data_IF_366455239887
#
_entry.id   IF_366455239887
#
_cell.length_a   1.000
_cell.length_b   1.000
_cell.length_c   1.000
_cell.angle_alpha   90.00
_cell.angle_beta   90.00
_cell.angle_gamma   90.00
#
_symmetry.space_group_name_H-M   'P 1'
#
loop_
_entity.id
_entity.type
_entity.pdbx_description
1 polymer ?
#
# COMPACT_ATOMS: atom_id res chain seq x y z
N UNK A 1 1.13 8.28 -34.29
CA UNK A 1 2.28 7.99 -34.13
C UNK A 1 2.98 9.31 -33.48
N UNK A 2 2.66 9.92 -32.99
CA UNK A 2 3.26 11.21 -32.07
C UNK A 2 2.73 11.05 -30.76
N UNK A 3 1.63 10.48 -30.24
CA UNK A 3 1.03 10.27 -29.00
C UNK A 3 1.79 8.99 -28.61
N UNK A 4 2.28 8.29 -29.63
CA UNK A 4 3.36 6.98 -28.73
C UNK A 4 4.72 7.25 -28.35
N UNK A 5 5.23 7.99 -29.07
CA UNK A 5 6.21 8.49 -29.36
C UNK A 5 6.60 9.42 -27.82
N UNK A 6 5.72 10.42 -27.94
CA UNK A 6 5.41 11.26 -26.27
C UNK A 6 5.27 10.42 -25.21
N UNK A 7 4.69 9.50 -25.23
CA UNK A 7 4.46 8.44 -23.84
C UNK A 7 5.66 7.71 -23.62
N UNK A 8 6.42 6.97 -24.70
CA UNK A 8 7.58 6.70 -24.89
C UNK A 8 8.86 7.35 -24.22
N UNK A 9 9.06 9.03 -24.33
CA UNK A 9 9.79 9.85 -23.67
C UNK A 9 9.40 10.03 -22.56
N UNK A 10 8.23 9.88 -21.94
CA UNK A 10 7.80 10.22 -20.92
C UNK A 10 8.22 8.97 -19.78
N UNK A 11 7.78 7.57 -20.34
CA UNK A 11 8.66 6.24 -19.46
C UNK A 11 10.08 6.54 -19.73
N UNK A 12 11.12 6.63 -20.38
CA UNK A 12 12.54 6.18 -21.03
C UNK A 12 13.22 7.55 -20.61
N UNK A 13 12.58 8.57 -20.34
CA UNK A 13 13.75 9.95 -20.39
C UNK A 13 13.60 10.29 -22.06
N UNK A 14 14.29 11.51 -22.17
CA UNK A 14 14.62 12.53 -23.16
C UNK A 14 15.57 11.64 -24.22
N UNK A 15 16.78 11.23 -23.00
CA UNK A 15 17.82 10.32 -23.71
C UNK A 15 17.73 9.34 -24.89
N UNK A 16 16.53 8.69 -25.08
CA UNK A 16 16.28 7.78 -26.22
C UNK A 16 15.70 8.26 -27.31
N UNK A 17 16.08 8.50 -28.46
CA UNK A 17 15.76 8.62 -29.80
C UNK A 17 15.02 7.00 -30.44
N UNK A 18 14.11 7.01 -30.63
CA UNK A 18 13.35 5.96 -31.26
C UNK A 18 13.15 5.75 -32.56
N UNK A 19 13.79 4.61 -32.90
CA UNK A 19 13.90 4.65 -34.49
C UNK A 19 12.44 4.05 -35.36
N UNK A 20 11.64 4.64 -36.34
CA UNK A 20 10.55 4.34 -36.56
C UNK A 20 10.32 2.65 -36.89
N UNK A 21 11.64 1.86 -37.40
CA UNK A 21 11.28 0.46 -37.00
C UNK A 21 10.81 -0.78 -36.23
N UNK A 22 11.37 0.51 -34.88
CA UNK A 22 11.36 -0.17 -33.95
C UNK A 22 10.04 0.47 -33.02
N UNK A 23 8.91 1.10 -33.19
CA UNK A 23 7.65 1.95 -32.69
C UNK A 23 6.81 0.27 -32.90
N UNK A 24 6.72 -0.70 -33.99
CA UNK A 24 5.88 -1.86 -33.41
C UNK A 24 6.34 -3.11 -32.47
N UNK A 25 7.48 -3.09 -32.29
CA UNK A 25 8.40 -3.77 -31.65
C UNK A 25 7.70 -3.28 -30.10
N UNK A 26 7.87 -1.65 -29.70
CA UNK A 26 7.71 -1.27 -28.42
C UNK A 26 6.48 -1.10 -28.11
N UNK A 27 5.19 -1.21 -28.89
CA UNK A 27 3.91 -1.26 -28.75
C UNK A 27 3.73 -2.83 -28.34
N UNK A 28 3.99 -3.86 -29.21
CA UNK A 28 3.67 -5.10 -28.25
C UNK A 28 4.27 -5.25 -26.93
N UNK A 29 5.56 -4.77 -26.79
CA UNK A 29 6.20 -5.03 -25.57
C UNK A 29 5.50 -4.49 -24.37
N UNK A 30 4.70 -2.88 -24.73
CA UNK A 30 4.48 -2.51 -23.91
C UNK A 30 2.33 -2.75 -23.53
N UNK A 31 2.54 -3.11 -24.23
CA UNK A 31 0.97 -3.54 -24.46
C UNK A 31 0.94 -5.69 -23.50
N UNK A 32 1.72 -5.65 -23.39
CA UNK A 32 1.99 -7.29 -22.87
C UNK A 32 2.35 -7.05 -21.12
N UNK A 33 1.26 -7.56 -20.54
CA UNK A 33 1.34 -8.02 -19.52
C UNK A 33 2.81 -9.04 -19.14
N UNK A 34 2.94 -10.04 -19.97
CA UNK A 34 4.38 -10.70 -19.28
C UNK A 34 5.79 -9.87 -18.90
N UNK A 35 5.61 -9.01 -20.47
CA UNK A 35 6.95 -8.06 -20.41
C UNK A 35 6.71 -6.89 -19.64
N UNK A 36 5.84 -6.44 -19.19
CA UNK A 36 5.56 -5.94 -18.21
C UNK A 36 5.98 -6.09 -16.72
N UNK A 37 5.57 -7.56 -16.09
CA UNK A 37 6.11 -8.51 -15.32
C UNK A 37 7.38 -8.52 -15.52
N UNK A 38 8.30 -9.06 -16.49
CA UNK A 38 9.44 -9.58 -16.33
C UNK A 38 10.25 -8.01 -16.47
N UNK A 39 10.29 -6.90 -16.57
CA UNK A 39 10.64 -5.77 -16.19
C UNK A 39 10.51 -5.09 -15.00
N UNK A 40 9.45 -5.53 -14.35
CA UNK A 40 9.46 -5.53 -12.49
C UNK A 40 10.28 -6.31 -11.84
N UNK A 41 10.05 -7.53 -12.50
CA UNK A 41 10.82 -8.92 -11.62
C UNK A 41 12.45 -8.67 -11.64
N UNK A 42 12.95 -8.73 -12.93
CA UNK A 42 14.39 -8.26 -13.26
C UNK A 42 14.90 -7.40 -12.90
N UNK A 43 14.17 -5.87 -12.31
CA UNK A 43 15.05 -4.49 -12.28
C UNK A 43 14.83 -5.01 -10.86
N UNK A 44 13.89 -4.92 -10.21
CA UNK A 44 13.98 -5.20 -8.48
C UNK A 44 15.10 -6.39 -8.12
N UNK A 45 15.32 -7.41 -8.75
CA UNK A 45 15.79 -8.41 -8.58
C UNK A 45 17.86 -8.19 -8.53
N UNK A 46 17.75 -7.79 -9.72
CA UNK A 46 19.08 -7.27 -10.44
C UNK A 46 19.47 -5.63 -8.88
N UNK A 47 18.51 -4.61 -8.67
CA UNK A 47 18.60 -3.94 -7.80
C UNK A 47 18.82 -4.20 -5.91
N UNK A 48 18.20 -5.39 -5.82
CA UNK A 48 18.37 -6.01 -4.59
C UNK A 48 19.71 -6.69 -4.25
N UNK A 49 19.92 -7.75 -5.49
CA UNK A 49 21.32 -8.78 -5.56
C UNK A 49 22.34 -7.44 -5.62
N UNK A 50 22.64 -6.25 -6.24
CA UNK A 50 23.71 -5.58 -5.97
C UNK A 50 23.66 -4.74 -5.04
N UNK A 51 22.50 -4.36 -4.15
CA UNK A 51 22.28 -3.72 -3.06
C UNK A 51 23.06 -4.79 -2.06
N UNK A 52 22.90 -6.02 -1.99
CA UNK A 52 23.23 -6.94 -1.17
C UNK A 52 24.09 -8.01 -1.59
N UNK A 53 25.32 -7.56 -2.25
CA UNK A 53 25.85 -8.59 -2.83
C UNK A 53 25.91 -10.46 -3.14
N UNK A 54 24.44 -10.46 -3.74
CA UNK A 54 23.99 -11.29 -4.14
C UNK A 54 23.97 -11.62 -5.50
N UNK A 55 24.14 -13.22 -5.92
CA UNK A 55 24.31 -13.12 -7.17
C UNK A 55 23.09 -14.55 -7.53
N UNK A 56 22.11 -14.65 -6.59
CA UNK A 56 21.41 -15.71 -6.72
C UNK A 56 19.66 -15.35 -6.97
N UNK A 57 19.39 -16.49 -7.57
CA UNK A 57 17.88 -16.40 -7.55
C UNK A 57 16.68 -15.83 -6.78
N UNK A 58 16.30 -14.27 -6.96
CA UNK A 58 15.52 -13.52 -5.97
C UNK A 58 14.06 -14.48 -5.61
N UNK A 59 13.46 -14.48 -6.93
CA UNK A 59 12.14 -14.85 -7.17
C UNK A 59 11.85 -16.71 -7.13
N UNK A 60 10.99 -16.87 -6.23
CA UNK A 60 10.99 -18.22 -6.57
C UNK A 60 9.96 -19.03 -7.52
N UNK A 61 8.88 -18.11 -8.08
CA UNK A 61 8.80 -18.93 -9.44
C UNK A 61 7.69 -18.00 -10.79
N UNK A 62 7.07 -18.29 -11.70
CA UNK A 62 6.95 -17.66 -12.57
C UNK A 62 5.51 -16.62 -12.34
N UNK A 63 5.27 -15.70 -12.68
CA UNK A 63 4.09 -14.93 -12.36
C UNK A 63 2.84 -15.68 -12.88
N UNK A 64 1.76 -15.61 -12.56
CA UNK A 64 0.53 -16.54 -12.62
C UNK A 64 -0.19 -15.12 -13.23
N UNK A 65 -1.53 -15.63 -14.33
CA UNK A 65 -2.16 -14.85 -14.73
C UNK A 65 -3.62 -15.18 -14.65
N UNK A 66 -4.61 -15.12 -14.43
CA UNK A 66 -5.93 -15.82 -14.24
C UNK A 66 -7.08 -14.77 -14.36
N UNK A 67 -7.80 -14.95 -15.37
CA UNK A 67 -9.07 -14.02 -15.71
C UNK A 67 -9.99 -13.74 -14.26
N UNK A 68 -10.08 -12.71 -13.82
CA UNK A 68 -11.39 -12.83 -12.64
C UNK A 68 -12.83 -11.94 -13.59
N UNK A 69 -13.82 -12.56 -13.70
CA UNK A 69 -14.88 -11.94 -14.66
C UNK A 69 -15.87 -11.82 -13.54
N UNK A 70 -15.97 -12.23 -12.09
CA UNK A 70 -17.22 -11.87 -11.02
C UNK A 70 -16.84 -11.13 -10.05
N UNK A 71 -17.53 -10.14 -9.84
CA UNK A 71 -17.14 -8.89 -8.58
C UNK A 71 -17.31 -10.00 -7.23
N UNK A 72 -17.98 -10.94 -6.79
CA UNK A 72 -17.40 -11.58 -5.74
C UNK A 72 -16.37 -12.79 -5.50
N UNK A 73 -15.95 -12.75 -7.37
CA UNK A 73 -14.57 -13.37 -7.19
C UNK A 73 -13.81 -12.24 -6.96
N UNK A 74 -13.79 -11.21 -7.61
CA UNK A 74 -13.02 -10.37 -6.90
C UNK A 74 -12.88 -9.98 -5.49
N UNK A 75 -13.61 -9.55 -5.03
CA UNK A 75 -13.84 -9.61 -3.46
C UNK A 75 -13.11 -10.52 -2.75
N UNK A 76 -13.51 -11.85 -2.89
CA UNK A 76 -12.57 -12.76 -2.39
C UNK A 76 -11.22 -12.73 -2.69
N UNK A 77 -10.87 -12.51 -3.80
CA UNK A 77 -9.48 -12.29 -4.26
C UNK A 77 -8.94 -11.06 -3.53
N UNK A 78 -9.43 -10.11 -3.19
CA UNK A 78 -9.10 -8.97 -2.66
C UNK A 78 -8.62 -8.99 -1.42
N UNK A 79 -9.51 -9.72 -0.66
CA UNK A 79 -9.72 -9.91 0.64
C UNK A 79 -8.70 -11.41 0.58
N UNK A 80 -8.44 -12.04 0.06
CA UNK A 80 -7.02 -12.77 0.30
C UNK A 80 -6.09 -12.50 0.37
N UNK A 81 -5.68 -11.22 -0.57
CA UNK A 81 -4.72 -10.41 -0.34
C UNK A 81 -4.71 -9.57 0.90
N UNK A 82 -5.34 -8.95 1.31
CA UNK A 82 -5.69 -7.81 2.50
C UNK A 82 -5.48 -8.50 3.70
N UNK A 83 -6.01 -9.93 3.91
CA UNK A 83 -5.61 -10.74 5.07
C UNK A 83 -4.42 -11.37 5.31
N UNK A 84 -3.43 -11.57 3.95
CA UNK A 84 -2.31 -12.15 3.94
C UNK A 84 -1.24 -11.70 5.21
N UNK A 85 -1.27 -9.98 5.64
CA UNK A 85 -0.49 -9.97 6.83
C UNK A 85 -0.64 -10.55 7.93
N UNK A 86 -2.02 -10.28 8.02
CA UNK A 86 -3.16 -10.54 9.50
C UNK A 86 -2.25 -12.22 9.27
N UNK A 87 -2.88 -13.19 8.76
CA UNK A 87 -2.56 -14.55 8.52
C UNK A 87 -1.02 -14.67 8.86
N UNK A 88 0.18 -14.29 8.42
CA UNK A 88 1.04 -14.25 8.41
C UNK A 88 2.01 -13.71 9.90
N UNK A 89 1.04 -13.17 11.06
CA UNK A 89 1.22 -13.04 12.22
C UNK A 89 1.77 -11.23 12.13
N UNK A 90 1.86 -10.53 11.50
CA UNK A 90 2.52 -9.48 10.77
C UNK A 90 1.47 -8.08 11.38
N UNK A 91 0.33 -8.43 11.92
CA UNK A 91 -0.87 -7.02 12.10
C UNK A 91 -1.79 -7.91 12.89
N UNK A 92 -2.49 -6.82 13.49
CA UNK A 92 -3.64 -7.53 14.32
C UNK A 92 -4.95 -7.31 13.26
N UNK A 93 -4.66 -5.91 12.65
CA UNK A 93 -5.78 -5.48 11.82
C UNK A 93 -5.72 -5.46 10.45
N UNK A 94 -6.22 -5.73 9.56
CA UNK A 94 -5.87 -6.01 7.89
C UNK A 94 -5.54 -4.70 7.64
N UNK A 95 -6.00 -3.28 8.34
CA UNK A 95 -5.72 -1.92 7.77
C UNK A 95 -3.96 -1.54 8.91
N UNK A 96 -3.86 -1.99 9.41
CA UNK A 96 -2.03 -2.20 9.89
C UNK A 96 -1.36 -2.24 8.67
N UNK A 97 -1.67 -3.12 8.28
CA UNK A 97 -0.74 -3.05 6.77
C UNK A 97 -0.38 -2.54 5.63
N UNK A 98 0.46 -1.27 5.32
CA UNK A 98 0.08 -0.35 4.42
C UNK A 98 0.33 -0.44 3.22
N UNK A 99 0.79 -1.69 3.02
CA UNK A 99 1.29 -2.03 1.64
C UNK A 99 -0.09 -3.01 0.89
N UNK A 100 -0.99 -3.29 1.87
CA UNK A 100 -2.62 -3.98 1.05
C UNK A 100 -2.98 -2.86 0.67
N UNK A 101 -4.20 -3.14 -0.26
CA UNK A 101 -5.17 -2.49 -0.59
C UNK A 101 -5.76 -1.35 0.25
N UNK A 102 -6.66 -2.21 1.35
CA UNK A 102 -7.13 -1.80 2.83
C UNK A 102 -6.26 -0.40 3.40
N UNK A 103 -4.78 -1.18 3.47
CA UNK A 103 -4.36 -0.07 4.55
C UNK A 103 -4.36 0.97 3.52
N UNK A 104 -3.90 1.02 2.15
CA UNK A 104 -3.08 2.42 1.30
C UNK A 104 -4.76 3.19 1.60
N UNK A 105 -6.07 2.87 0.77
CA UNK A 105 -7.22 3.70 1.14
C UNK A 105 -7.03 4.22 2.29
N UNK A 106 -6.96 3.65 3.48
CA UNK A 106 -7.15 4.18 4.81
C UNK A 106 -6.18 5.26 5.55
N UNK A 107 -5.21 4.92 4.93
CA UNK A 107 -3.85 5.30 5.43
C UNK A 107 -3.79 6.28 4.37
N UNK A 108 -4.14 6.53 3.32
CA UNK A 108 -3.61 7.57 1.89
C UNK A 108 -4.58 8.74 1.72
N UNK A 109 -5.91 7.79 2.17
CA UNK A 109 -7.20 8.17 1.26
C UNK A 109 -7.27 8.31 -0.17
N UNK A 110 -6.15 6.97 -0.44
CA UNK A 110 -5.59 6.93 -2.18
C UNK A 110 -5.69 8.44 -2.71
N UNK A 111 -4.83 9.43 -2.02
CA UNK A 111 -4.70 10.69 -2.51
C UNK A 111 -4.22 10.77 -3.94
N UNK A 112 -3.39 9.70 -4.35
CA UNK A 112 -2.94 9.49 -5.88
C UNK A 112 -3.96 9.16 -6.97
N UNK A 113 -4.79 8.52 -6.31
CA UNK A 113 -6.01 7.50 -7.56
C UNK A 113 -5.28 6.53 -7.50
N UNK A 114 -4.22 6.12 -7.18
CA UNK A 114 -3.37 4.91 -7.81
C UNK A 114 -4.04 3.58 -7.38
N UNK A 115 -4.91 2.91 -6.80
CA UNK A 115 -6.00 2.13 -6.73
C UNK A 115 -7.31 2.24 -6.99
N UNK A 116 -8.18 1.17 -7.80
CA UNK A 116 -8.86 1.43 -7.86
C UNK A 116 -10.43 1.04 -6.39
N UNK A 117 -11.32 2.36 -6.57
CA UNK A 117 -12.39 2.03 -5.27
C UNK A 117 -13.55 0.86 -5.77
N UNK A 118 -13.11 0.51 -6.81
CA UNK A 118 -14.07 -0.51 -7.22
C UNK A 118 -14.82 -1.77 -6.25
N UNK A 119 -13.38 -2.31 -5.50
CA UNK A 119 -13.55 -3.77 -4.57
C UNK A 119 -14.36 -4.63 -5.16
N UNK A 120 -15.04 -5.00 -6.76
CA UNK A 120 -16.01 -6.15 -6.84
C UNK A 120 -16.96 -4.90 -7.18
N UNK A 121 -17.72 -3.87 -6.15
CA UNK A 121 -18.70 -3.83 -5.42
C UNK A 121 -19.45 -2.82 -6.55
N UNK A 122 -19.22 -2.25 -7.53
CA UNK A 122 -19.78 -1.93 -8.33
C UNK A 122 -21.12 -2.45 -9.28
N UNK A 123 -20.85 -3.91 -9.32
CA UNK A 123 -21.84 -5.21 -9.83
C UNK A 123 -22.62 -5.09 -8.57
N UNK A 124 -22.92 -4.52 -7.30
CA UNK A 124 -23.90 -4.42 -6.21
C UNK A 124 -24.24 -3.25 -6.52
N UNK A 125 -24.22 -2.32 -6.91
CA UNK A 125 -24.72 -0.96 -7.48
C UNK A 125 -24.64 -0.04 -5.97
N UNK A 126 -22.95 -0.35 -5.13
CA UNK A 126 -22.61 0.34 -4.72
C UNK A 126 -21.72 1.86 -5.43
N UNK A 127 -22.49 3.20 -5.30
CA UNK A 127 -22.31 4.33 -6.15
C UNK A 127 -21.03 4.78 -4.86
N UNK A 128 -21.12 4.86 -3.65
CA UNK A 128 -20.40 5.66 -3.09
C UNK A 128 -18.85 4.90 -2.64
N UNK A 129 -18.36 6.09 -3.05
CA UNK A 129 -16.59 5.77 -2.46
C UNK A 129 -16.14 4.82 -1.00
N UNK A 130 -17.03 6.33 -0.14
CA UNK A 130 -17.09 5.84 1.69
C UNK A 130 -17.92 4.82 1.54
N UNK A 131 -19.17 4.25 1.17
CA UNK A 131 -19.66 3.36 1.46
C UNK A 131 -19.19 1.80 0.51
N UNK A 132 -18.32 1.77 -0.16
CA UNK A 132 -17.32 0.56 -1.17
C UNK A 132 -16.60 -0.03 0.03
N UNK A 133 -15.14 1.13 0.75
CA UNK A 133 -14.53 1.25 1.59
C UNK A 133 -15.08 0.56 2.94
N UNK A 134 -16.53 1.02 3.44
CA UNK A 134 -17.21 0.46 4.68
C UNK A 134 -17.66 -1.08 4.25
N UNK A 135 -18.18 -1.32 3.73
CA UNK A 135 -18.56 -2.95 2.84
C UNK A 135 -17.82 -3.47 3.16
N UNK A 136 -16.63 -3.20 2.21
CA UNK A 136 -15.40 -4.05 1.73
C UNK A 136 -14.46 -4.31 3.14
N UNK A 137 -14.55 -3.26 3.94
CA UNK A 137 -13.58 -3.67 5.30
C UNK A 137 -14.72 -4.65 6.13
N UNK A 138 -16.07 -4.20 6.34
CA UNK A 138 -16.61 -5.32 6.46
C UNK A 138 -16.31 -6.75 6.74
N UNK A 139 -16.28 -7.05 4.97
CA UNK A 139 -16.48 -8.45 4.34
C UNK A 139 -14.60 -8.65 4.58
N UNK A 140 -13.95 -8.08 5.04
CA UNK A 140 -12.60 -8.57 4.93
C UNK A 140 -12.19 -8.85 6.81
N UNK A 141 -13.35 -8.22 7.22
CA UNK A 141 -12.82 -8.26 9.21
C UNK A 141 -13.98 -9.83 9.13
N UNK A 142 -15.32 -10.06 8.84
CA UNK A 142 -15.74 -11.15 8.99
C UNK A 142 -15.33 -12.14 8.14
N UNK A 143 -14.24 -12.60 7.30
CA UNK A 143 -13.72 -13.05 6.40
C UNK A 143 -12.35 -13.33 7.30
N UNK A 144 -11.76 -12.54 7.82
CA UNK A 144 -10.80 -12.29 9.06
C UNK A 144 -10.74 -13.32 9.83
N UNK A 145 -12.17 -13.25 10.61
CA UNK A 145 -12.86 -13.61 11.88
C UNK A 145 -12.96 -15.18 11.93
N UNK A 146 -13.14 -16.05 10.57
CA UNK A 146 -13.26 -17.15 10.16
C UNK A 146 -11.62 -17.77 10.00
N UNK A 147 -11.84 -19.13 11.21
CA UNK A 147 -10.56 -20.12 11.32
C UNK A 147 -10.91 -20.92 10.51
N UNK A 148 -9.59 -21.16 9.19
CA UNK A 148 -9.91 -22.26 8.69
C UNK A 148 -9.11 -23.70 9.28
N UNK A 149 -9.84 -24.70 9.48
CA UNK A 149 -9.23 -25.81 10.31
C UNK A 149 -8.29 -26.36 9.53
N UNK A 150 -8.51 -26.26 8.51
CA UNK A 150 -7.48 -27.02 7.15
C UNK A 150 -6.23 -26.01 6.89
N UNK A 151 -5.65 -25.21 7.55
CA UNK A 151 -4.75 -24.37 7.30
C UNK A 151 -3.99 -24.11 9.03
N UNK A 152 -2.27 -25.03 9.30
CA UNK A 152 -2.21 -24.49 10.79
C UNK A 152 -2.30 -23.21 11.06
N UNK A 153 -2.94 -23.07 12.45
CA UNK A 153 -2.23 -21.90 13.03
C UNK A 153 -2.59 -20.12 12.41
N UNK A 154 -2.96 -20.35 11.28
CA UNK A 154 -3.76 -18.81 10.90
C UNK A 154 -3.60 -18.05 11.80
N UNK A 155 -3.05 -16.88 12.33
CA UNK A 155 -3.74 -15.67 12.98
C UNK A 155 -5.41 -15.21 12.41
N UNK A 156 -6.03 -15.10 13.31
CA UNK A 156 -7.47 -14.86 13.07
C UNK A 156 -7.50 -13.33 13.50
N UNK A 157 -8.78 -12.31 13.02
CA UNK A 157 -8.60 -11.21 14.06
C UNK A 157 -9.62 -11.90 14.92
N UNK A 158 -9.54 -10.83 16.38
CA UNK A 158 -9.91 -11.24 17.13
C UNK A 158 -11.39 -11.18 17.14
N UNK A 159 -12.48 -12.01 18.13
CA UNK A 159 -13.71 -11.87 17.88
C UNK A 159 -14.18 -10.48 19.10
N UNK A 160 -13.71 -10.50 19.96
CA UNK A 160 -13.56 -9.11 20.30
C UNK A 160 -13.58 -7.78 19.77
N UNK A 161 -12.42 -7.73 18.77
CA UNK A 161 -12.46 -6.66 17.87
C UNK A 161 -13.42 -6.62 16.58
N UNK A 162 -14.14 -8.00 16.34
CA UNK A 162 -14.74 -7.87 15.21
C UNK A 162 -16.21 -7.42 16.01
N UNK A 163 -16.76 -8.05 17.08
CA UNK A 163 -17.42 -7.28 17.46
C UNK A 163 -17.96 -5.70 17.89
N UNK A 164 -16.74 -5.32 18.07
CA UNK A 164 -16.41 -4.06 18.49
C UNK A 164 -16.26 -2.86 16.90
N UNK A 165 -16.66 -4.06 15.48
CA UNK A 165 -16.13 -3.30 14.97
C UNK A 165 -17.49 -3.28 14.00
N UNK A 166 -18.60 -4.24 14.12
CA UNK A 166 -19.67 -4.51 14.25
C UNK A 166 -20.85 -3.27 14.80
N UNK A 167 -20.62 -3.30 16.16
CA UNK A 167 -21.02 -1.82 16.81
C UNK A 167 -20.50 -0.70 16.01
N UNK A 168 -19.72 -0.60 15.08
CA UNK A 168 -19.80 1.08 14.29
C UNK A 168 -19.98 1.00 13.16
N UNK A 169 -20.72 -0.52 12.48
CA UNK A 169 -20.68 -1.28 11.34
C UNK A 169 -19.78 -0.92 10.92
N UNK A 170 -18.81 -1.11 10.99
CA UNK A 170 -17.35 -0.97 10.43
C UNK A 170 -16.90 0.74 9.95
N UNK A 171 -17.65 1.64 10.24
CA UNK A 171 -17.39 2.76 10.19
C UNK A 171 -15.73 3.31 10.60
N UNK A 172 -15.38 3.59 10.62
CA UNK A 172 -13.97 4.60 11.18
C UNK A 172 -13.80 5.59 11.25
N UNK A 173 -13.88 5.58 12.43
CA UNK A 173 -13.83 7.04 13.20
C UNK A 173 -12.96 7.95 12.63
N UNK A 174 -12.77 9.40 13.40
CA UNK A 174 -11.77 10.04 12.64
C UNK A 174 -10.26 10.13 13.51
N UNK A 175 -10.49 9.79 14.86
CA UNK A 175 -9.56 9.03 15.72
C UNK A 175 -8.69 8.09 14.77
N UNK A 176 -9.53 7.35 14.37
CA UNK A 176 -8.48 6.13 14.00
C UNK A 176 -8.25 6.45 12.89
N UNK A 177 -8.61 6.78 11.64
CA UNK A 177 -8.56 7.83 10.63
C UNK A 177 -7.08 8.52 10.83
N UNK A 178 -7.25 9.68 11.57
CA UNK A 178 -5.94 10.49 12.22
C UNK A 178 -4.90 9.35 12.17
N UNK A 179 -4.85 8.33 13.34
CA UNK A 179 -4.01 7.25 13.86
C UNK A 179 -3.15 6.48 12.58
N UNK A 180 -4.09 5.92 11.94
CA UNK A 180 -3.54 5.52 10.35
C UNK A 180 -2.95 6.60 8.93
N UNK A 181 -3.55 7.64 9.25
CA UNK A 181 -2.58 8.73 8.32
C UNK A 181 -1.17 8.96 9.16
N UNK A 182 -1.35 9.14 10.00
CA UNK A 182 0.17 9.48 11.33
C UNK A 182 1.30 8.53 10.91
N UNK A 183 0.45 7.29 11.27
CA UNK A 183 1.34 5.54 11.23
C UNK A 183 2.35 5.58 9.57
N UNK A 184 1.38 6.04 8.71
CA UNK A 184 1.83 5.94 7.21
C UNK A 184 3.08 6.99 7.16
N UNK A 185 2.82 8.40 7.88
CA UNK A 185 4.23 9.25 8.00
C UNK A 185 5.15 8.93 8.59
N UNK A 186 4.63 8.28 10.13
CA UNK A 186 5.39 8.03 10.61
C UNK A 186 6.19 6.84 11.29
N UNK A 187 5.81 5.98 10.60
CA UNK A 187 6.39 4.41 10.56
C UNK A 187 7.96 4.40 10.16
N UNK A 188 8.63 5.98 9.74
CA UNK A 188 9.45 6.55 9.94
C UNK A 188 9.67 7.99 10.22
N UNK A 189 9.09 8.47 11.17
CA UNK A 189 9.42 9.58 12.10
C UNK A 189 8.60 10.03 13.72
N UNK A 190 8.99 10.36 14.49
CA UNK A 190 8.68 10.51 15.38
C UNK A 190 7.30 12.26 16.01
N UNK A 191 6.63 11.82 16.73
CA UNK A 191 5.66 12.87 16.36
C UNK A 191 5.45 12.98 17.92
N UNK A 192 5.12 14.30 18.53
CA UNK A 192 4.43 14.49 19.81
C UNK A 192 4.76 16.04 20.20
N UNK A 193 5.00 15.96 21.50
CA UNK A 193 5.35 17.44 21.62
C UNK A 193 6.87 17.31 21.53
N UNK A 194 7.28 18.87 21.27
CA UNK A 194 8.50 19.50 21.27
C UNK A 194 9.80 18.44 21.86
N UNK A 195 9.66 18.86 23.04
CA UNK A 195 10.46 17.95 23.95
C UNK A 195 10.68 16.16 23.59
N UNK A 196 9.41 15.47 23.33
CA UNK A 196 9.27 14.41 23.10
C UNK A 196 10.06 13.83 21.38
N UNK A 197 10.04 14.94 20.72
CA UNK A 197 10.24 14.82 19.09
C UNK A 197 11.93 14.88 19.66
N UNK A 198 12.19 15.53 20.04
CA UNK A 198 13.99 15.59 19.79
C UNK A 198 14.60 14.91 20.90
N UNK A 199 13.79 14.60 22.33
CA UNK A 199 14.48 13.24 22.64
C UNK A 199 14.47 11.97 22.19
N UNK A 200 13.44 11.72 21.40
CA UNK A 200 13.72 10.19 20.90
C UNK A 200 14.52 10.14 19.68
N UNK A 201 14.36 11.69 18.73
CA UNK A 201 15.80 11.79 17.96
C UNK A 201 17.08 11.60 18.30
N UNK A 202 17.19 12.48 19.57
CA UNK A 202 18.60 11.95 20.31
C UNK A 202 18.98 10.43 20.45
N UNK A 203 18.27 9.61 20.82
CA UNK A 203 18.01 8.59 21.22
C UNK A 203 18.15 7.41 20.09
N UNK A 204 17.36 7.53 19.06
CA UNK A 204 17.64 6.72 17.60
C UNK A 204 18.44 7.62 16.83
N UNK A 205 19.49 8.46 17.11
CA UNK A 205 20.41 9.24 16.35
C UNK A 205 21.34 8.10 15.33
N UNK A 206 22.12 7.58 15.82
CA UNK A 206 22.82 6.24 15.47
C UNK A 206 22.28 5.58 14.25
N UNK A 207 20.82 5.49 14.23
CA UNK A 207 20.05 4.59 13.10
C UNK A 207 19.43 5.72 11.99
N UNK A 208 19.80 6.64 11.86
CA UNK A 208 19.66 7.34 11.11
C UNK A 208 20.96 7.95 10.04
N UNK A 209 20.76 7.28 8.70
CA UNK A 209 21.77 8.07 7.75
C UNK A 209 21.86 9.57 7.43
N UNK A 210 21.66 9.94 8.21
CA UNK A 210 21.53 11.82 7.67
C UNK A 210 22.75 12.42 8.01
N UNK A 211 22.89 13.10 7.09
CA UNK A 211 24.63 14.34 7.48
C UNK A 211 24.23 15.18 8.28
N UNK A 212 23.29 16.00 8.08
CA UNK A 212 22.50 16.93 8.65
C UNK A 212 21.28 16.26 9.81
N UNK A 213 21.53 17.37 11.39
CA UNK A 213 20.79 16.96 12.14
C UNK A 213 19.53 17.32 12.01
N UNK A 214 18.60 16.47 12.37
CA UNK A 214 16.71 16.91 12.33
C UNK A 214 16.43 17.60 13.09
N UNK A 215 15.07 18.59 13.17
CA UNK A 215 14.74 19.64 14.07
C UNK A 215 13.28 18.99 14.21
N UNK A 216 12.64 18.92 15.25
CA UNK A 216 11.44 19.00 15.29
C UNK A 216 10.85 19.91 14.49
N UNK A 217 9.93 19.84 13.43
CA UNK A 217 8.69 20.58 12.60
C UNK A 217 7.27 20.44 13.51
N UNK A 218 6.67 21.40 13.53
CA UNK A 218 5.30 22.18 13.74
C UNK A 218 4.48 21.66 12.89
N UNK A 219 3.27 20.99 13.51
CA UNK A 219 2.23 20.49 12.32
C UNK A 219 1.48 21.40 12.34
N UNK A 220 0.95 21.66 10.90
CA UNK A 220 0.15 22.69 10.90
C UNK A 220 -1.40 22.36 11.23
N UNK A 221 -2.03 23.18 11.67
CA UNK A 221 -3.67 22.71 12.17
C UNK A 221 -3.66 21.83 13.43
N UNK A 222 -2.78 21.41 14.20
CA UNK A 222 -2.30 21.00 15.55
C UNK A 222 -1.25 21.40 16.60
N UNK A 223 -2.24 22.17 17.31
CA UNK A 223 -0.94 23.05 18.17
C UNK A 223 -0.69 22.13 19.22
N UNK A 224 1.00 22.54 19.60
CA UNK A 224 1.59 22.10 20.35
C UNK A 224 2.26 20.49 19.78
N UNK A 225 2.51 20.07 18.51
CA UNK A 225 2.17 18.85 17.99
C UNK A 225 3.57 19.03 16.98
N UNK A 226 4.70 18.55 17.06
CA UNK A 226 5.76 18.43 16.40
C UNK A 226 6.06 16.94 16.01
N UNK A 227 6.92 17.24 14.36
CA UNK A 227 7.17 15.81 14.10
C UNK A 227 8.83 15.90 13.36
N UNK A 228 9.24 14.75 13.43
CA UNK A 228 10.73 14.82 13.00
C UNK A 228 10.93 14.80 11.37
N UNK A 229 9.94 14.35 10.43
CA UNK A 229 9.78 14.39 8.87
C UNK A 229 8.61 15.44 8.91
N UNK A 230 8.99 16.15 8.04
CA UNK A 230 8.03 17.28 7.16
C UNK A 230 6.35 16.70 7.33
N UNK A 231 5.52 16.86 7.85
CA UNK A 231 4.40 16.65 7.64
C UNK A 231 3.69 17.69 6.79
N UNK A 232 3.64 16.89 5.18
CA UNK A 232 2.19 18.11 4.13
C UNK A 232 1.20 17.78 4.81
N UNK A 233 0.31 18.20 5.32
CA UNK A 233 -0.89 18.66 5.38
C UNK A 233 -1.68 19.72 4.64
N UNK A 234 -1.93 19.22 3.49
CA UNK A 234 -3.00 19.71 2.78
C UNK A 234 -3.97 19.72 3.28
N UNK A 235 -4.29 20.69 4.02
CA UNK A 235 -5.83 20.88 4.84
C UNK A 235 -6.32 21.17 3.00
#
# INVERSE_FOLDING_TARGET
MKIFRSGLKHFFGESREFVEDQIPYWREKLSSLSELMREIKVGFARYYNRRHNRREYFWGDRFKSVIVDKGETLINCLAYIDLNPLRAGMVDRPEEYRWNSLGYHLQTENKDQFLSTDFGLKEFSVRSKKERIRLYRRYVYEAGALNRPDKMQAKVVDDKVVAKEREKDFEISRTSRFRYRTRYFTDSGIIGSKEFVSANYQRFKHLFYSKREKKPKPIKGLEGMYSLKRLSEVI
#
